data_IF_319906979787
#
_entry.id   IF_319906979787
#
_cell.length_a   1.000
_cell.length_b   1.000
_cell.length_c   1.000
_cell.angle_alpha   90.00
_cell.angle_beta   90.00
_cell.angle_gamma   90.00
#
_symmetry.space_group_name_H-M   'P 1'
#
loop_
_entity.id
_entity.type
_entity.pdbx_description
1 polymer ?
#
# COMPACT_ATOMS: atom_id res chain seq x y z
N UNK A 1 5.65 3.41 0.20
CA UNK A 1 4.38 4.20 0.67
C UNK A 1 4.33 5.23 -0.13
N UNK A 2 5.24 5.70 -1.10
CA UNK A 2 4.90 6.46 -2.47
C UNK A 2 4.27 5.85 -3.66
N UNK A 3 4.38 4.97 -3.65
CA UNK A 3 3.80 4.17 -5.16
C UNK A 3 2.66 4.12 -5.09
N UNK A 4 2.28 3.75 -3.97
CA UNK A 4 1.24 2.97 -3.20
C UNK A 4 -0.02 4.26 -3.47
N UNK A 5 0.55 5.38 -2.80
CA UNK A 5 -0.34 6.34 -3.06
C UNK A 5 -0.73 7.56 -4.10
N UNK A 6 0.66 7.02 -5.17
CA UNK A 6 0.57 7.60 -6.41
C UNK A 6 -0.72 6.55 -7.42
N UNK A 7 -0.80 5.51 -7.31
CA UNK A 7 -1.67 4.48 -7.54
C UNK A 7 -2.96 4.86 -7.45
N UNK A 8 -3.55 4.78 -5.90
CA UNK A 8 -5.15 5.74 -5.52
C UNK A 8 -4.82 6.83 -5.96
N UNK A 9 -3.89 7.90 -6.19
CA UNK A 9 -3.95 8.83 -6.78
C UNK A 9 -4.83 9.06 -8.15
N UNK A 10 -4.34 8.20 -9.33
CA UNK A 10 -4.36 8.12 -10.20
C UNK A 10 -5.62 7.57 -10.83
N UNK A 11 -6.10 6.07 -9.74
CA UNK A 11 -7.14 5.22 -9.62
C UNK A 11 -8.66 6.72 -9.85
N UNK A 12 -7.96 7.56 -8.91
CA UNK A 12 -9.33 8.42 -8.48
C UNK A 12 -9.67 9.68 -9.42
N UNK A 13 -8.01 10.08 -9.84
CA UNK A 13 -8.22 11.03 -11.07
C UNK A 13 -9.06 10.39 -12.29
N UNK A 14 -9.17 9.05 -13.17
CA UNK A 14 -9.45 8.49 -13.87
C UNK A 14 -11.00 8.69 -13.41
N UNK A 15 -11.28 8.01 -12.43
CA UNK A 15 -12.72 8.13 -12.08
C UNK A 15 -13.47 8.92 -11.73
N UNK A 16 -13.12 10.30 -11.39
CA UNK A 16 -13.19 11.46 -11.62
C UNK A 16 -13.26 12.21 -13.07
N UNK A 17 -12.58 11.86 -14.00
CA UNK A 17 -12.97 12.19 -15.29
C UNK A 17 -14.67 11.67 -15.60
N UNK A 18 -14.87 10.88 -15.05
CA UNK A 18 -16.54 10.02 -15.31
C UNK A 18 -17.32 10.53 -14.07
N UNK A 19 -16.91 11.56 -13.54
CA UNK A 19 -18.19 12.17 -12.51
C UNK A 19 -17.37 10.67 -11.33
N UNK A 20 -16.99 9.97 -11.27
CA UNK A 20 -17.43 8.90 -10.24
C UNK A 20 -16.62 9.52 -8.66
N UNK A 21 -17.10 9.83 -8.47
CA UNK A 21 -16.30 10.58 -7.17
C UNK A 21 -16.63 9.74 -6.11
N UNK A 22 -15.47 9.08 -5.41
CA UNK A 22 -15.06 8.26 -4.15
C UNK A 22 -14.52 9.37 -3.29
N UNK A 23 -14.76 8.77 -1.68
CA UNK A 23 -14.04 9.33 -0.59
C UNK A 23 -12.22 9.27 -0.89
N UNK A 24 -11.78 10.33 -0.60
CA UNK A 24 -10.28 10.33 -1.15
C UNK A 24 -9.47 9.81 -0.09
N UNK A 25 -8.46 9.26 -0.38
CA UNK A 25 -7.38 8.49 0.50
C UNK A 25 -7.32 6.84 1.07
N UNK A 26 -6.24 6.48 0.57
CA UNK A 26 -5.39 5.29 0.80
C UNK A 26 -6.87 4.15 1.63
N UNK A 27 -7.06 4.68 2.62
CA UNK A 27 -7.63 3.96 3.18
C UNK A 27 -9.45 3.52 2.92
N UNK A 28 -9.57 4.22 1.89
CA UNK A 28 -10.99 4.53 1.03
C UNK A 28 -10.95 3.49 -0.16
N UNK A 29 -9.56 2.89 -0.37
CA UNK A 29 -9.61 2.66 -1.67
C UNK A 29 -10.90 1.22 -1.54
N UNK A 30 -11.40 0.54 -0.79
CA UNK A 30 -11.99 -0.86 -0.77
C UNK A 30 -13.47 -0.17 -0.82
N UNK A 31 -13.74 1.10 -0.66
CA UNK A 31 -14.87 2.36 -1.14
C UNK A 31 -14.89 2.37 -2.53
N UNK A 32 -13.77 3.29 -3.05
CA UNK A 32 -13.75 3.08 -4.18
C UNK A 32 -13.35 2.37 -5.19
N UNK A 33 -12.72 1.43 -4.87
CA UNK A 33 -13.26 -0.21 -5.42
C UNK A 33 -15.22 -0.45 -5.64
N UNK A 34 -15.45 -0.65 -4.95
CA UNK A 34 -17.23 -1.17 -4.92
C UNK A 34 -17.67 0.13 -5.83
N UNK A 35 -17.34 1.60 -5.81
CA UNK A 35 -17.47 2.64 -6.59
C UNK A 35 -17.63 2.15 -7.80
N UNK A 36 -16.22 1.90 -8.83
CA UNK A 36 -16.02 1.74 -9.61
C UNK A 36 -16.77 0.51 -10.15
N UNK A 37 -17.21 -1.04 -9.68
CA UNK A 37 -17.63 -2.02 -10.05
C UNK A 37 -18.85 -1.42 -9.92
N UNK A 38 -19.45 -0.54 -9.23
CA UNK A 38 -21.17 -0.33 -9.52
C UNK A 38 -21.30 0.51 -10.23
N UNK A 39 -20.40 1.22 -11.05
CA UNK A 39 -20.78 2.44 -12.39
C UNK A 39 -21.46 1.99 -13.12
N UNK A 40 -22.30 2.16 -13.96
CA UNK A 40 -23.50 2.42 -14.60
C UNK A 40 -22.45 2.46 -16.13
N UNK A 41 -22.67 1.29 -17.21
CA UNK A 41 -21.74 1.50 -18.52
C UNK A 41 -21.94 2.75 -19.40
N UNK A 42 -22.96 3.56 -18.72
CA UNK A 42 -23.34 4.86 -19.43
C UNK A 42 -22.33 6.07 -18.39
N UNK A 43 -21.63 5.63 -17.73
CA UNK A 43 -20.62 6.73 -16.98
C UNK A 43 -19.45 6.45 -16.85
N UNK A 44 -19.26 4.76 -17.11
CA UNK A 44 -17.77 4.22 -17.46
C UNK A 44 -18.04 3.53 -18.47
N UNK A 45 -17.39 4.16 -19.62
CA UNK A 45 -17.40 3.27 -21.14
C UNK A 45 -16.11 2.26 -20.83
N UNK A 46 -16.07 1.13 -21.70
CA UNK A 46 -15.53 -0.22 -21.75
C UNK A 46 -14.15 0.17 -21.35
N UNK A 47 -13.35 1.05 -22.14
CA UNK A 47 -12.32 1.54 -22.14
C UNK A 47 -11.54 2.14 -20.51
N UNK A 48 -12.65 2.98 -20.30
CA UNK A 48 -11.87 3.42 -18.61
C UNK A 48 -11.94 2.16 -17.71
N UNK A 49 -13.07 1.70 -18.09
CA UNK A 49 -13.03 0.23 -17.04
C UNK A 49 -12.06 -0.60 -17.34
N UNK A 50 -11.36 -1.01 -18.50
CA UNK A 50 -9.91 -1.81 -18.82
C UNK A 50 -9.09 -1.37 -18.08
N UNK A 51 -8.56 0.10 -18.06
CA UNK A 51 -7.83 0.94 -17.46
C UNK A 51 -8.03 0.87 -15.96
N UNK A 52 -9.11 1.05 -15.30
CA UNK A 52 -9.48 1.01 -13.84
C UNK A 52 -8.88 -0.53 -13.58
N UNK A 53 -9.27 -1.57 -14.26
CA UNK A 53 -9.43 -2.72 -13.79
C UNK A 53 -7.71 -3.21 -13.53
N UNK A 54 -6.90 -2.22 -14.47
CA UNK A 54 -5.51 -2.59 -14.75
C UNK A 54 -4.61 -1.95 -13.60
N UNK A 55 -5.34 -0.51 -13.28
CA UNK A 55 -4.79 0.11 -11.93
C UNK A 55 -5.31 -0.87 -10.67
N UNK A 56 -6.17 -1.24 -10.77
CA UNK A 56 -6.78 -1.76 -9.31
C UNK A 56 -5.69 -3.44 -9.40
N UNK A 57 -5.58 -4.00 -9.97
CA UNK A 57 -4.72 -5.51 -10.14
C UNK A 57 -3.20 -5.18 -9.56
N UNK A 58 -2.42 -3.69 -10.27
CA UNK A 58 -1.69 -3.35 -10.02
C UNK A 58 -1.47 -3.05 -8.38
N UNK A 59 -2.71 -2.25 -7.77
CA UNK A 59 -2.73 -2.05 -6.34
C UNK A 59 -2.66 -2.94 -5.61
N UNK A 60 -3.56 -3.95 -5.72
CA UNK A 60 -3.65 -5.23 -5.05
C UNK A 60 -1.99 -6.04 -5.45
N UNK A 61 -1.67 -6.09 -6.24
CA UNK A 61 -0.28 -6.45 -6.30
C UNK A 61 0.78 -6.28 -5.36
N UNK A 62 0.93 -4.69 -5.29
CA UNK A 62 1.76 -4.52 -5.07
C UNK A 62 1.13 -3.99 -2.80
N UNK A 63 -0.03 -4.27 -2.76
CA UNK A 63 -0.13 -4.17 -1.19
C UNK A 63 0.18 -5.70 -0.80
N UNK A 64 0.32 -7.19 -1.46
CA UNK A 64 0.51 -8.13 -1.54
C UNK A 64 1.88 -8.35 -1.27
N UNK A 65 2.44 -7.54 -1.71
CA UNK A 65 4.49 -7.14 -1.57
C UNK A 65 4.83 -6.45 -0.85
N UNK A 66 4.48 -6.04 -0.57
CA UNK A 66 4.67 -4.84 0.84
C UNK A 66 4.06 -5.78 2.13
N UNK A 67 2.89 -6.23 1.98
CA UNK A 67 2.84 -7.26 3.43
C UNK A 67 3.97 -8.40 3.20
N UNK A 68 4.22 -9.08 2.25
CA UNK A 68 5.01 -10.27 2.31
C UNK A 68 6.31 -9.50 2.73
N UNK A 69 6.86 -8.35 2.15
CA UNK A 69 7.81 -7.74 2.94
C UNK A 69 8.00 -7.68 4.16
N UNK A 70 7.05 -7.26 4.97
CA UNK A 70 6.89 -6.78 6.18
C UNK A 70 6.75 -7.79 7.18
N UNK A 71 6.60 -9.20 6.60
CA UNK A 71 6.28 -10.38 7.19
C UNK A 71 7.74 -11.03 7.38
N UNK A 72 8.60 -10.70 5.96
CA UNK A 72 9.94 -11.02 5.88
C UNK A 72 11.02 -10.39 7.22
N UNK A 73 10.37 -9.04 7.09
CA UNK A 73 11.14 -8.28 8.01
C UNK A 73 10.56 -8.75 9.37
N UNK A 74 9.45 -8.37 9.86
CA UNK A 74 9.51 -9.38 10.87
C UNK A 74 9.87 -10.71 11.63
N UNK A 75 9.92 -11.15 10.66
CA UNK A 75 10.57 -12.93 10.78
C UNK A 75 12.44 -12.45 11.06
N UNK A 76 12.80 -11.72 10.05
CA UNK A 76 14.32 -11.55 10.83
C UNK A 76 14.29 -10.70 12.03
N UNK A 77 13.74 -9.99 12.32
CA UNK A 77 13.73 -8.93 13.88
C UNK A 77 13.64 -9.96 15.03
N UNK A 78 12.87 -11.20 14.86
CA UNK A 78 12.15 -12.30 15.95
C UNK A 78 13.91 -13.16 16.37
N UNK A 79 14.62 -13.30 15.18
CA UNK A 79 15.86 -13.52 15.22
C UNK A 79 16.96 -12.76 15.50
N UNK A 80 16.90 -11.41 15.26
CA UNK A 80 18.05 -10.26 15.69
C UNK A 80 17.74 -9.73 17.06
N UNK A 81 19.04 -10.12 18.34
CA UNK A 81 18.86 -9.57 19.61
C UNK A 81 18.62 -7.76 18.96
N UNK A 82 20.01 -7.67 18.93
CA UNK A 82 20.17 -5.92 18.40
C UNK A 82 18.79 -5.45 18.16
N UNK A 83 17.84 -5.33 16.99
CA UNK A 83 16.91 -5.65 16.84
C UNK A 83 15.76 -5.66 17.70
N UNK A 84 15.56 -6.54 18.50
CA UNK A 84 14.36 -6.52 19.94
C UNK A 84 14.71 -6.01 20.81
N UNK A 85 15.66 -5.91 21.04
CA UNK A 85 16.50 -4.28 22.35
C UNK A 85 15.83 -3.03 21.74
N UNK A 86 16.27 -2.63 20.68
CA UNK A 86 15.71 -1.45 20.05
C UNK A 86 14.23 -1.38 20.11
N UNK A 87 12.97 -2.49 20.01
CA UNK A 87 12.11 -2.29 20.01
C UNK A 87 11.98 -1.92 21.77
N UNK A 88 12.58 -2.33 22.25
CA UNK A 88 11.72 -2.09 23.61
C UNK A 88 12.11 -0.66 23.91
N UNK A 89 12.25 0.63 23.68
CA UNK A 89 12.22 1.34 23.57
C UNK A 89 11.70 2.59 22.97
N UNK A 90 10.38 3.32 24.13
CA UNK A 90 9.07 3.62 23.97
C UNK A 90 9.18 4.52 22.24
N UNK A 91 8.34 4.30 21.84
CA UNK A 91 7.98 4.73 20.31
C UNK A 91 8.65 3.81 19.01
N UNK A 92 9.62 3.12 19.56
CA UNK A 92 10.21 2.20 18.46
C UNK A 92 9.66 0.97 18.32
N UNK A 93 8.87 0.85 16.87
CA UNK A 93 8.37 -0.41 16.75
C UNK A 93 9.71 -1.32 15.76
N UNK A 94 8.93 -2.28 15.35
CA UNK A 94 9.54 -3.74 14.78
C UNK A 94 10.11 -3.47 13.25
N UNK A 95 9.42 -2.14 12.61
CA UNK A 95 10.20 -1.66 11.40
C UNK A 95 11.65 -1.17 11.57
N UNK A 96 11.25 0.09 12.31
CA UNK A 96 11.95 1.36 13.05
C UNK A 96 13.12 0.24 13.35
N UNK A 97 13.15 -0.34 14.35
CA UNK A 97 14.28 -1.25 15.32
C UNK A 97 14.60 -1.84 14.13
N UNK A 98 14.12 -2.76 13.18
CA UNK A 98 15.02 -3.64 12.53
C UNK A 98 15.44 -2.64 11.14
N UNK A 99 14.94 -1.30 10.64
CA UNK A 99 16.05 -0.55 9.45
C UNK A 99 17.46 0.19 10.06
N UNK A 100 16.99 0.39 11.83
CA UNK A 100 18.20 0.69 12.56
C UNK A 100 18.97 -0.29 12.58
N UNK A 101 19.22 -1.32 12.94
CA UNK A 101 20.06 -2.30 13.10
C UNK A 101 20.02 -2.46 11.86
N UNK A 102 19.42 -2.48 10.60
CA UNK A 102 20.14 -3.08 9.37
C UNK A 102 21.68 -2.04 8.89
N UNK A 103 20.66 -0.70 9.29
CA UNK A 103 21.58 0.27 8.34
C UNK A 103 22.65 0.33 9.59
N UNK A 104 23.26 0.25 10.45
CA UNK A 104 23.98 0.33 11.82
C UNK A 104 25.39 -0.11 11.25
N UNK A 105 26.50 0.17 11.28
CA UNK A 105 27.99 -0.53 11.39
C UNK A 105 27.80 -1.29 11.93
N UNK A 106 28.38 -2.96 11.52
CA UNK A 106 28.56 -4.02 12.47
C UNK A 106 30.30 -3.26 13.29
N UNK A 107 29.47 -3.41 14.62
CA UNK A 107 30.55 -3.68 15.39
C UNK A 107 31.46 -4.43 15.34
N UNK A 108 33.00 -4.19 14.46
CA UNK A 108 33.90 -5.41 14.98
C UNK A 108 34.60 -5.39 16.27
#
# INVERSE_FOLDING_TARGET
MRQRTMLVNALSGHLGEFGVIGAKGISRLPDLLALASSAPVCQLPDLARECIELLLAQIEDLQRRIVLAERSVARWHRTNEVSRRLETIPGVGVITASAVTALAPHAT
#
